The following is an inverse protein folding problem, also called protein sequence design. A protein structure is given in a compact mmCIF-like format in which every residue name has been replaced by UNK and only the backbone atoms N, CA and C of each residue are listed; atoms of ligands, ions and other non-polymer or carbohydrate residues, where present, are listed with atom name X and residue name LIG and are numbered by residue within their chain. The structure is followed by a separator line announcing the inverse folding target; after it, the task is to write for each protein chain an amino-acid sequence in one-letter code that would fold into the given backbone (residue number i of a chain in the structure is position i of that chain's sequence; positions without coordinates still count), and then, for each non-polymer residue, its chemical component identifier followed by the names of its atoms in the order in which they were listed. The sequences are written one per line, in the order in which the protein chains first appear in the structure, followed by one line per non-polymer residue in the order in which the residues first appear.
data_IF_223553916682
#
_entry.id   IF_223553916682
#
_cell.length_a   1.000
_cell.length_b   1.000
_cell.length_c   1.000
_cell.angle_alpha   90.00
_cell.angle_beta   90.00
_cell.angle_gamma   90.00
#
_symmetry.space_group_name_H-M   'P 1'
#
loop_
_entity.id
_entity.type
_entity.pdbx_description
1 polymer ?
#
# COMPACT_ATOMS: atom_id res chain seq x y z
N UNK A 1 18.98 -7.18 -23.02
CA UNK A 1 18.87 -7.61 -21.60
C UNK A 1 17.62 -7.37 -20.90
N UNK A 2 18.37 -8.65 -19.45
CA UNK A 2 17.50 -8.63 -18.48
C UNK A 2 16.44 -8.03 -18.34
N UNK A 3 16.74 -7.04 -18.03
CA UNK A 3 15.40 -5.69 -17.75
C UNK A 3 14.60 -5.67 -18.50
N UNK A 4 14.84 -5.84 -19.96
CA UNK A 4 13.54 -5.47 -20.99
C UNK A 4 12.57 -6.57 -20.38
N UNK A 5 13.07 -8.22 -20.00
CA UNK A 5 12.88 -9.15 -20.41
C UNK A 5 11.99 -9.21 -18.58
N UNK A 6 11.92 -8.04 -17.81
CA UNK A 6 11.37 -7.96 -16.77
C UNK A 6 10.22 -6.54 -16.69
N UNK A 7 9.44 -6.62 -17.53
CA UNK A 7 8.24 -6.19 -17.97
C UNK A 7 7.13 -6.38 -16.29
N UNK A 8 7.25 -5.46 -15.57
CA UNK A 8 6.90 -5.84 -14.29
C UNK A 8 5.31 -6.37 -14.55
N UNK A 9 4.70 -7.09 -14.49
CA UNK A 9 3.30 -7.40 -14.51
C UNK A 9 2.48 -6.29 -13.75
N UNK A 10 1.47 -5.32 -14.26
CA UNK A 10 0.95 -4.18 -13.61
C UNK A 10 0.60 -4.87 -12.55
N UNK A 11 0.69 -4.01 -11.16
CA UNK A 11 0.40 -4.09 -9.98
C UNK A 11 1.43 -4.77 -9.33
N UNK A 12 2.50 -5.51 -9.76
CA UNK A 12 3.79 -6.46 -8.87
C UNK A 12 4.96 -5.43 -8.88
N UNK A 13 4.99 -4.93 -7.72
CA UNK A 13 5.89 -4.55 -7.21
C UNK A 13 6.24 -3.34 -7.93
N UNK A 14 5.86 -2.49 -9.02
CA UNK A 14 5.69 -1.63 -9.47
C UNK A 14 5.88 0.06 -9.10
N UNK A 15 6.77 0.72 -9.27
CA UNK A 15 7.66 1.67 -8.63
C UNK A 15 6.28 2.77 -9.17
N UNK A 16 6.69 4.03 -8.66
CA UNK A 16 5.66 5.25 -9.12
C UNK A 16 6.25 6.26 -8.36
N UNK A 17 6.85 7.32 -8.82
CA UNK A 17 7.41 8.36 -8.20
C UNK A 17 6.25 9.26 -8.72
N UNK A 18 5.33 10.00 -7.53
CA UNK A 18 4.37 10.74 -7.52
C UNK A 18 5.07 12.45 -7.80
N UNK A 19 4.23 13.21 -8.48
CA UNK A 19 4.79 14.43 -8.61
C UNK A 19 4.84 15.26 -7.30
N UNK A 20 4.21 14.93 -5.95
CA UNK A 20 5.19 15.35 -4.96
C UNK A 20 6.00 14.98 -3.93
N UNK A 21 6.65 13.52 -5.02
CA UNK A 21 8.04 13.38 -4.49
C UNK A 21 7.59 11.97 -3.90
N UNK A 22 6.69 11.12 -3.36
CA UNK A 22 6.04 10.15 -3.19
C UNK A 22 6.81 9.27 -3.74
N UNK A 23 6.95 8.05 -3.29
CA UNK A 23 7.30 6.62 -4.07
C UNK A 23 5.89 5.58 -3.44
N UNK A 24 5.45 5.41 -4.51
CA UNK A 24 4.19 4.87 -4.42
C UNK A 24 4.78 3.51 -5.26
N UNK A 25 4.28 2.35 -4.23
CA UNK A 25 4.99 0.66 -4.98
C UNK A 25 3.18 0.19 -5.14
N UNK A 26 3.41 -0.12 -6.53
CA UNK A 26 2.13 -0.77 -6.76
C UNK A 26 2.20 -2.18 -6.74
N UNK A 27 1.88 -2.77 -5.82
CA UNK A 27 1.65 -4.62 -5.70
C UNK A 27 0.72 -5.17 -5.47
N UNK A 28 -0.51 -4.63 -6.03
CA UNK A 28 -2.11 -5.01 -5.60
C UNK A 28 -2.14 -5.80 -6.75
N UNK A 29 -1.46 -6.84 -7.62
CA UNK A 29 -1.85 -8.05 -8.18
C UNK A 29 -2.53 -9.17 -7.54
N UNK A 30 -1.67 -9.44 -6.37
CA UNK A 30 -2.18 -10.59 -5.58
C UNK A 30 -1.74 -10.13 -4.04
N UNK A 31 -1.87 -10.95 -3.33
CA UNK A 31 -1.59 -10.82 -1.61
C UNK A 31 -1.77 -12.65 -0.73
N UNK A 32 -0.21 -12.89 -0.49
CA UNK A 32 -0.33 -14.39 0.44
C UNK A 32 0.64 -13.62 1.97
N UNK A 33 0.46 -14.19 2.88
CA UNK A 33 1.96 -14.07 3.95
C UNK A 33 2.77 -13.79 3.13
N UNK A 34 3.74 -14.54 2.70
CA UNK A 34 4.92 -14.68 1.79
C UNK A 34 5.08 -13.35 1.61
N UNK A 35 4.17 -12.98 0.33
CA UNK A 35 4.58 -11.89 -0.01
C UNK A 35 4.49 -10.69 0.20
N UNK A 36 3.15 -10.90 1.46
CA UNK A 36 3.15 -9.45 2.41
C UNK A 36 4.54 -9.11 3.26
N UNK A 37 4.88 -10.46 3.43
CA UNK A 37 6.26 -10.12 4.47
C UNK A 37 7.08 -9.75 3.43
N UNK A 38 7.27 -10.14 2.42
CA UNK A 38 8.25 -9.59 1.28
C UNK A 38 7.69 -7.76 0.81
N UNK A 39 6.91 -7.55 0.88
CA UNK A 39 6.69 -6.02 0.39
C UNK A 39 6.90 -5.37 1.69
N UNK A 40 6.71 -5.62 2.81
CA UNK A 40 7.21 -5.15 4.25
C UNK A 40 8.61 -4.64 4.35
N UNK A 41 9.20 -5.68 3.92
CA UNK A 41 10.93 -5.55 3.61
C UNK A 41 11.07 -4.63 2.33
N UNK A 42 10.84 -4.86 1.69
CA UNK A 42 10.88 -3.51 0.50
C UNK A 42 10.51 -1.93 1.02
N UNK A 43 9.19 -1.90 1.53
CA UNK A 43 8.92 -1.07 2.02
C UNK A 43 9.62 -0.42 3.58
N UNK A 44 10.03 -1.14 4.05
CA UNK A 44 10.68 -0.76 5.40
C UNK A 44 12.24 0.02 5.16
N UNK A 45 12.49 -0.61 3.56
CA UNK A 45 13.82 0.52 3.06
C UNK A 45 13.70 1.55 2.48
N UNK A 46 12.32 1.73 2.47
CA UNK A 46 12.39 3.14 1.73
C UNK A 46 12.07 4.11 2.77
N UNK A 47 12.40 5.51 2.20
CA UNK A 47 12.71 6.78 3.30
C UNK A 47 11.10 6.88 3.89
N UNK A 48 11.15 7.24 5.26
CA UNK A 48 9.97 7.25 6.47
C UNK A 48 9.68 8.66 6.35
N UNK A 49 8.15 8.92 6.40
CA UNK A 49 7.20 7.83 7.00
C UNK A 49 6.75 7.24 5.75
N UNK A 50 6.28 6.00 5.77
CA UNK A 50 6.22 5.08 4.91
C UNK A 50 4.81 4.55 5.71
N UNK A 51 3.89 3.75 4.66
CA UNK A 51 2.53 3.48 4.73
C UNK A 51 2.56 2.27 3.95
N UNK A 52 1.97 1.41 5.12
CA UNK A 52 1.73 -0.14 4.14
C UNK A 52 -0.24 -0.03 3.83
N UNK A 53 -0.87 -0.03 2.82
CA UNK A 53 -1.93 -0.03 2.64
C UNK A 53 -2.48 -1.56 2.04
N UNK A 54 -3.08 -2.15 3.20
CA UNK A 54 -2.77 -3.70 3.02
C UNK A 54 -4.59 -3.96 2.99
N UNK A 55 -5.06 -4.51 1.59
CA UNK A 55 -6.40 -5.82 1.47
C UNK A 55 -6.26 -6.86 2.24
N UNK A 56 -7.67 -7.41 2.29
CA UNK A 56 -7.51 -8.51 2.69
C UNK A 56 -6.84 -10.06 1.59
N UNK A 57 -6.07 -10.69 2.59
CA UNK A 57 -5.22 -11.72 1.76
C UNK A 57 -6.35 -13.06 0.84
N UNK A 58 -5.76 -13.66 -0.12
CA UNK A 58 -6.72 -14.21 -0.43
C UNK A 58 -6.16 -16.00 0.06
N UNK A 59 -6.85 -17.01 -0.04
CA UNK A 59 -6.08 -18.46 -0.63
C UNK A 59 -5.29 -18.77 1.43
N UNK A 60 -5.95 -18.23 2.35
CA UNK A 60 -5.00 -18.47 3.13
C UNK A 60 -5.65 -19.46 4.23
N UNK A 61 -7.11 -20.25 3.55
CA UNK A 61 -7.71 -21.18 4.72
C UNK A 61 -8.03 -20.77 5.98
N UNK A 62 -8.22 -21.85 6.73
CA UNK A 62 -8.74 -21.96 7.90
C UNK A 62 -7.57 -21.11 8.91
N UNK A 63 -6.41 -20.71 8.78
CA UNK A 63 -5.38 -20.13 9.52
C UNK A 63 -5.72 -18.10 8.76
N UNK A 64 -6.44 -18.10 7.87
CA UNK A 64 -6.63 -16.81 7.60
C UNK A 64 -6.55 -15.79 8.50
N UNK A 65 -7.46 -15.65 9.92
CA UNK A 65 -7.18 -14.91 10.81
C UNK A 65 -5.40 -15.09 11.73
N UNK A 66 -5.40 -16.18 11.78
CA UNK A 66 -3.73 -15.74 12.50
C UNK A 66 -2.80 -14.97 12.00
N UNK A 67 -2.96 -15.78 9.89
CA UNK A 67 -2.20 -14.99 9.10
C UNK A 67 -2.20 -13.17 8.96
N UNK A 68 -3.51 -12.88 8.58
CA UNK A 68 -3.63 -11.39 8.53
C UNK A 68 -2.75 -11.03 9.88
N UNK A 69 -3.28 -11.24 11.42
CA UNK A 69 -2.80 -10.48 12.65
C UNK A 69 -1.02 -11.09 12.16
N UNK A 70 -0.61 -12.02 11.75
CA UNK A 70 1.16 -12.02 11.83
C UNK A 70 1.41 -11.21 11.08
N UNK A 71 1.23 -10.90 9.95
CA UNK A 71 1.80 -9.50 9.14
C UNK A 71 1.23 -8.08 9.16
N UNK A 72 0.44 -7.83 10.42
CA UNK A 72 -0.10 -6.45 10.84
C UNK A 72 1.49 -6.86 12.03
N UNK A 73 1.72 -7.02 12.67
CA UNK A 73 2.49 -7.83 14.12
C UNK A 73 3.85 -7.56 13.16
N UNK A 74 4.11 -8.37 12.01
CA UNK A 74 5.59 -7.96 10.87
C UNK A 74 5.98 -6.79 10.87
N UNK A 75 4.53 -5.61 9.98
CA UNK A 75 4.72 -4.38 9.72
C UNK A 75 4.90 -3.48 10.86
N UNK A 76 4.50 -3.94 12.01
CA UNK A 76 5.08 -2.88 13.55
C UNK A 76 6.25 -3.35 13.92
N UNK A 77 6.94 -4.53 13.77
CA UNK A 77 8.06 -5.05 14.04
C UNK A 77 9.06 -4.16 13.28
N UNK A 78 8.99 -4.02 11.83
CA UNK A 78 9.63 -3.63 10.98
C UNK A 78 9.73 -1.94 11.00
N UNK A 79 9.53 -1.46 11.54
CA UNK A 79 8.91 -0.06 12.07
C UNK A 79 8.70 0.67 10.97
N UNK A 80 6.97 0.20 10.45
CA UNK A 80 6.34 0.86 9.35
C UNK A 80 5.41 1.85 10.26
N UNK A 81 5.52 3.17 9.90
CA UNK A 81 4.77 3.96 10.62
C UNK A 81 3.00 4.14 10.51
N UNK A 82 2.36 3.95 9.81
CA UNK A 82 1.23 4.10 8.93
C UNK A 82 0.38 2.32 8.29
N UNK A 83 -0.31 1.69 8.88
CA UNK A 83 -1.22 0.54 8.22
C UNK A 83 -2.71 1.28 8.19
N UNK A 84 -3.19 1.20 6.96
CA UNK A 84 -4.59 1.53 6.33
C UNK A 84 -4.70 -0.41 6.03
N UNK A 85 -6.14 -0.03 6.83
CA UNK A 85 -6.41 -1.66 5.89
C UNK A 85 -7.38 -1.61 4.96
N UNK A 86 -8.08 -2.42 4.52
CA UNK A 86 -9.53 -2.54 3.53
C UNK A 86 -10.04 -4.27 3.78
N UNK A 87 -11.00 -4.23 4.37
CA UNK A 87 -11.69 -5.97 4.54
C UNK A 87 -12.01 -6.24 5.83
N UNK A 88 -12.64 -7.32 5.70
CA UNK A 88 -13.13 -7.82 6.78
C UNK A 88 -11.58 -8.63 8.06
N UNK A 89 -10.73 -9.09 6.99
CA UNK A 89 -9.78 -10.07 7.58
C UNK A 89 -8.83 -9.01 7.94
N UNK A 90 -8.15 -8.00 7.16
CA UNK A 90 -7.13 -7.13 7.77
C UNK A 90 -7.63 -6.60 9.38
N UNK A 91 -8.62 -6.25 9.38
CA UNK A 91 -8.90 -5.62 11.38
C UNK A 91 -7.80 -6.16 12.14
N UNK A 92 -7.78 -7.43 11.64
CA UNK A 92 -7.17 -8.35 12.45
C UNK A 92 -5.67 -7.15 12.72
N UNK A 93 -5.35 -7.58 11.35
CA UNK A 93 -3.79 -6.62 10.99
C UNK A 93 -3.88 -5.28 11.70
N UNK A 94 -4.68 -4.70 11.83
CA UNK A 94 -4.94 -3.82 12.17
C UNK A 94 -4.84 -3.00 13.85
N UNK A 95 -5.16 -4.40 14.69
CA UNK A 95 -4.91 -4.59 16.05
C UNK A 95 -3.80 -5.22 16.44
N UNK A 96 -3.47 -5.87 15.32
CA UNK A 96 -2.31 -6.60 15.81
C UNK A 96 -0.88 -5.26 15.65
N UNK A 97 -1.00 -4.62 14.90
CA UNK A 97 -0.27 -3.23 14.59
C UNK A 97 -0.03 -2.07 15.77
N UNK A 98 -1.52 -1.82 15.70
CA UNK A 98 -1.68 -0.89 16.99
C UNK A 98 -2.09 0.72 17.12
N UNK A 99 -1.80 1.58 17.02
CA UNK A 99 -3.22 2.45 17.27
C UNK A 99 -2.47 3.93 16.03
N UNK A 100 -1.41 3.44 14.86
CA UNK A 100 -1.27 4.38 14.13
C UNK A 100 -2.00 3.10 13.02
N UNK A 101 -2.85 2.09 13.26
CA UNK A 101 -3.53 1.64 11.97
C UNK A 101 -4.87 2.57 11.39
N UNK A 102 -4.90 2.46 10.64
CA UNK A 102 -6.52 3.14 10.56
C UNK A 102 -7.61 2.14 9.28
N UNK A 103 -8.24 1.69 9.70
CA UNK A 103 -9.20 0.35 9.59
C UNK A 103 -9.87 2.08 8.20
N UNK A 104 -9.87 1.47 6.81
CA UNK A 104 -10.85 2.04 5.74
C UNK A 104 -11.74 1.19 5.84
N UNK A 105 -13.02 1.48 5.02
CA UNK A 105 -13.77 1.04 4.78
C UNK A 105 -14.55 1.13 2.89
N UNK A 106 -13.81 1.87 2.73
CA UNK A 106 -14.07 2.39 0.88
C UNK A 106 -12.18 2.34 0.89
N UNK A 107 -11.63 2.50 -0.72
CA UNK A 107 -10.53 2.55 -1.28
C UNK A 107 -10.27 4.18 -1.07
N UNK A 108 -11.47 5.06 -1.25
CA UNK A 108 -11.72 6.44 -1.35
C UNK A 108 -11.22 7.17 0.11
N UNK A 109 -11.40 6.28 0.91
CA UNK A 109 -10.98 6.77 2.24
C UNK A 109 -9.44 6.56 2.63
N UNK A 110 -8.66 5.28 2.16
CA UNK A 110 -7.21 5.01 2.01
C UNK A 110 -6.57 6.69 0.93
N UNK A 111 -7.67 6.44 0.25
CA UNK A 111 -6.74 7.51 -0.80
C UNK A 111 -6.76 8.81 0.06
N UNK A 112 -8.01 9.52 0.20
CA UNK A 112 -8.25 10.82 1.09
C UNK A 112 -6.95 10.75 2.01
N UNK A 113 -6.92 9.73 2.63
CA UNK A 113 -5.40 9.39 4.20
C UNK A 113 -4.30 9.59 3.60
N UNK A 114 -3.93 9.43 2.46
CA UNK A 114 -2.49 9.34 1.74
C UNK A 114 -2.93 10.84 0.97
N UNK A 115 -3.45 11.57 1.01
CA UNK A 115 -3.38 12.72 0.07
C UNK A 115 -3.40 13.68 1.46
N UNK A 116 -3.86 13.34 2.72
CA UNK A 116 -4.41 14.16 3.49
C UNK A 116 -2.68 14.44 4.76
N UNK A 117 -2.18 13.34 4.67
CA UNK A 117 -0.83 12.96 5.46
C UNK A 117 0.02 13.25 5.49
N UNK A 118 1.90 13.84 5.69
CA UNK A 118 2.61 13.60 5.48
C UNK A 118 3.41 12.29 5.27
N UNK A 119 3.86 11.72 3.99
CA UNK A 119 4.19 10.18 3.51
C UNK A 119 5.24 10.37 2.42
N UNK A 120 5.83 9.74 2.55
CA UNK A 120 7.47 9.49 1.98
C UNK A 120 7.74 8.16 0.90
N UNK A 121 6.52 7.01 1.50
CA UNK A 121 6.75 5.83 0.96
C UNK A 121 5.10 5.22 0.80
N UNK A 122 4.52 4.70 -0.02
CA UNK A 122 3.13 4.17 0.48
C UNK A 122 3.61 2.74 -0.97
N UNK A 123 3.11 1.71 -0.08
CA UNK A 123 3.08 0.30 -0.70
C UNK A 123 1.17 0.16 -0.91
N UNK A 124 1.15 -0.28 -1.60
CA UNK A 124 -0.52 -0.95 -1.57
C UNK A 124 -0.61 -2.38 -2.27
N UNK A 125 -1.48 -3.61 -1.45
CA UNK A 125 -1.00 -4.58 -1.86
C UNK A 125 -2.54 -5.16 -1.40
N UNK A 126 -3.22 -6.22 -1.85
CA UNK A 126 -4.28 -7.17 -1.22
C UNK A 126 -4.51 -8.13 -2.07
N UNK A 127 -4.86 -8.86 -2.12
CA UNK A 127 -5.63 -9.89 -3.02
C UNK A 127 -6.57 -9.61 -4.73
N UNK A 128 -6.14 -10.23 -5.21
CA UNK A 128 -7.07 -9.94 -6.88
C UNK A 128 -8.30 -9.00 -6.59
N UNK A 129 -9.22 -10.14 -5.82
CA UNK A 129 -10.34 -9.29 -5.67
C UNK A 129 -10.96 -8.36 -4.76
N UNK A 130 -9.76 -7.90 -3.73
CA UNK A 130 -9.91 -6.41 -3.53
C UNK A 130 -9.59 -5.27 -4.37
N UNK A 131 -9.05 -5.45 -5.29
CA UNK A 131 -9.08 -4.62 -6.21
C UNK A 131 -8.51 -3.19 -5.65
N UNK A 132 -6.96 -3.94 -5.28
CA UNK A 132 -6.06 -2.22 -4.74
C UNK A 132 -5.57 -1.47 -5.57
N UNK A 133 -5.91 -1.79 -7.04
CA UNK A 133 -5.32 -0.55 -8.05
C UNK A 133 -6.24 0.26 -8.13
N UNK A 134 -7.30 0.05 -7.69
CA UNK A 134 -8.32 1.51 -7.42
C UNK A 134 -7.29 2.64 -6.73
N UNK A 135 -6.72 2.31 -5.27
CA UNK A 135 -6.39 3.34 -4.84
C UNK A 135 -5.10 3.93 -5.81
N UNK A 136 -4.45 2.92 -6.33
CA UNK A 136 -2.77 3.45 -7.15
C UNK A 136 -3.66 4.52 -8.06
N UNK A 137 -4.76 4.13 -8.79
CA UNK A 137 -5.29 4.68 -9.78
C UNK A 137 -5.68 6.00 -9.24
N UNK A 138 -6.20 5.88 -7.87
CA UNK A 138 -6.61 7.54 -7.29
C UNK A 138 -5.85 8.34 -7.36
N UNK A 139 -4.82 7.42 -6.42
CA UNK A 139 -3.15 8.44 -5.65
C UNK A 139 -2.49 9.09 -7.50
N UNK A 140 -2.33 8.15 -8.67
CA UNK A 140 -2.12 8.92 -9.87
C UNK A 140 -2.57 9.94 -10.18
N UNK A 141 -3.51 9.73 -10.26
CA UNK A 141 -4.45 10.77 -10.42
C UNK A 141 -4.60 12.38 -9.65
N UNK A 142 -4.96 11.82 -8.24
CA UNK A 142 -4.93 13.17 -7.62
C UNK A 142 -3.64 13.75 -7.58
N UNK A 143 -2.49 13.35 -7.47
CA UNK A 143 -0.91 13.78 -7.54
C UNK A 143 -0.15 14.58 -8.75
N UNK A 144 -0.94 13.42 -9.67
CA UNK A 144 -0.40 14.46 -11.15
C UNK A 144 -1.40 15.97 -11.37
N UNK A 145 -2.82 15.66 -10.95
CA UNK A 145 -3.42 17.15 -11.10
C UNK A 145 -2.96 17.98 -10.37
N UNK A 146 -2.33 17.68 -9.18
CA UNK A 146 -2.00 18.98 -7.95
C UNK A 146 -0.76 19.48 -8.94
N UNK A 147 0.12 18.34 -9.61
CA UNK A 147 1.52 19.02 -10.62
C UNK A 147 1.00 20.24 -11.08
N UNK A 148 -0.03 19.64 -12.44
CA UNK A 148 -0.63 20.23 -13.14
C UNK A 148 -1.02 22.05 -12.93
N UNK A 149 -1.97 21.94 -11.70
CA UNK A 149 -2.23 23.17 -11.13
C UNK A 149 -1.57 23.71 -10.43
N UNK A 150 -0.22 23.14 -9.64
CA UNK A 150 1.12 23.96 -9.71
C UNK A 150 1.75 24.30 -10.77
N UNK A 151 1.96 23.84 -11.76
CA UNK A 151 2.66 24.63 -13.47
C UNK A 151 1.97 25.71 -13.49
N UNK A 152 0.87 25.62 -13.67
CA UNK A 152 -0.47 26.54 -14.45
C UNK A 152 -0.20 27.94 -13.56
N UNK A 153 -0.01 27.66 -12.18
CA UNK A 153 0.06 28.92 -11.19
C UNK A 153 1.38 29.39 -11.34
N UNK A 154 2.14 28.90 -11.83
CA UNK A 154 3.79 28.67 -11.61
C UNK A 154 4.31 29.99 -13.05
N UNK A 155 3.53 29.95 -13.76
CA UNK A 155 3.84 30.76 -15.03
C UNK A 155 2.63 31.86 -15.10
#
# INVERSE_FOLDING_TARGET
HGLAAFHAVSGRMQPHRLANGVMLIDDSYNANPDSVRAAIDVLASLPAPRVLVLGDMGEVGDNGPAMHEEVGAYARECGIEHLLTLGQATRLSAIAFGSQAVVCETTEQASDWIAQHVVKSVLIKGSRFMRMEKIVRTCLEQFEASDKDVVKHAV
#
